data_IF_545803297198
#
_entry.id   IF_545803297198
#
_cell.length_a   1.000
_cell.length_b   1.000
_cell.length_c   1.000
_cell.angle_alpha   90.00
_cell.angle_beta   90.00
_cell.angle_gamma   90.00
#
_symmetry.space_group_name_H-M   'P 1'
#
loop_
_entity.id
_entity.type
_entity.pdbx_description
1 polymer ?
#
# COMPACT_ATOMS: atom_id res chain seq x y z
N UNK A 1 12.70 24.32 -0.55
CA UNK A 1 13.55 23.58 0.58
C UNK A 1 13.24 22.43 0.91
N UNK A 2 13.69 21.23 1.10
CA UNK A 2 13.48 20.00 1.18
C UNK A 2 12.68 20.18 2.21
N UNK A 3 11.16 19.09 2.33
CA UNK A 3 10.90 19.70 3.15
C UNK A 3 11.21 18.33 4.72
N UNK A 4 11.34 19.32 6.00
CA UNK A 4 11.67 17.61 6.76
C UNK A 4 10.62 16.74 6.63
N UNK A 5 11.06 15.06 7.48
CA UNK A 5 9.75 14.66 7.73
C UNK A 5 9.76 14.87 9.31
N UNK A 6 8.33 14.98 9.89
CA UNK A 6 7.78 15.25 10.71
C UNK A 6 6.82 13.71 11.06
N UNK A 7 7.27 13.34 12.02
CA UNK A 7 6.43 12.36 12.48
C UNK A 7 6.13 12.32 14.07
N UNK A 8 5.27 11.23 15.02
CA UNK A 8 4.86 11.23 16.14
C UNK A 8 4.64 10.22 16.65
N UNK A 9 4.58 9.15 16.96
CA UNK A 9 4.50 8.24 17.63
C UNK A 9 3.60 7.34 16.37
N UNK A 10 4.35 7.02 15.88
CA UNK A 10 3.89 6.62 14.63
C UNK A 10 3.47 4.80 14.66
N UNK A 11 2.49 4.16 14.61
CA UNK A 11 2.10 2.72 15.04
C UNK A 11 2.48 1.90 13.90
N UNK A 12 3.25 0.67 14.42
CA UNK A 12 3.31 -0.41 13.10
C UNK A 12 1.92 -0.88 12.53
N UNK A 13 1.17 -0.26 11.48
CA UNK A 13 0.39 -0.86 10.39
C UNK A 13 0.91 -1.40 9.75
N UNK A 14 -0.66 -2.55 9.89
CA UNK A 14 -0.30 -3.85 9.10
C UNK A 14 -0.34 -3.25 7.41
N UNK A 15 -0.60 -2.33 6.63
CA UNK A 15 -0.72 -1.89 5.37
C UNK A 15 0.79 -1.42 4.95
N UNK A 16 1.39 -0.82 5.66
CA UNK A 16 2.50 -0.48 4.98
C UNK A 16 3.56 -1.70 5.06
N UNK A 17 3.51 -2.60 5.89
CA UNK A 17 4.46 -3.91 6.79
C UNK A 17 3.83 -5.16 5.07
N UNK A 18 2.99 -5.66 5.29
CA UNK A 18 2.95 -6.63 4.57
C UNK A 18 2.07 -6.90 3.19
N UNK A 19 1.36 -5.67 2.96
CA UNK A 19 0.05 -5.20 1.81
C UNK A 19 1.24 -4.37 0.66
N UNK A 20 1.12 -4.83 -0.82
CA UNK A 20 1.17 -4.75 -1.87
C UNK A 20 0.86 -2.96 -1.82
N UNK A 21 1.62 -2.45 -2.19
CA UNK A 21 1.64 -0.94 -2.33
C UNK A 21 0.71 -0.40 -3.37
N UNK A 22 1.50 -1.01 -4.69
CA UNK A 22 0.92 -0.94 -6.04
C UNK A 22 -0.18 -1.98 -6.66
N UNK A 23 -1.10 -2.55 -5.40
CA UNK A 23 -1.96 -3.71 -6.27
C UNK A 23 -2.51 -4.05 -4.93
N UNK A 24 -3.65 -4.86 -5.33
CA UNK A 24 -4.28 -5.71 -4.45
C UNK A 24 -3.68 -7.17 -3.25
N UNK A 25 -3.87 -6.75 -2.35
CA UNK A 25 -3.61 -7.86 -1.42
C UNK A 25 -2.15 -7.81 -0.55
N UNK A 26 -1.64 -9.21 0.16
CA UNK A 26 -0.51 -9.53 0.37
C UNK A 26 0.26 -9.61 -0.21
N UNK A 27 1.69 -9.59 -0.01
CA UNK A 27 2.61 -9.46 -0.42
C UNK A 27 3.35 -10.50 -0.78
N UNK A 28 3.02 -11.45 -0.12
CA UNK A 28 3.15 -13.03 -0.37
C UNK A 28 2.34 -13.42 -1.18
N UNK A 29 1.35 -12.80 -1.79
CA UNK A 29 0.48 -14.00 -2.38
C UNK A 29 -0.16 -12.94 -3.80
N UNK A 30 0.30 -13.69 -4.54
CA UNK A 30 0.14 -13.17 -6.48
C UNK A 30 0.14 -14.64 -7.13
N UNK A 31 -0.36 -14.37 -8.27
CA UNK A 31 -0.44 -15.36 -9.52
C UNK A 31 1.16 -15.60 -10.19
N UNK A 32 1.62 -16.24 -9.80
CA UNK A 32 3.05 -16.70 -10.44
C UNK A 32 3.33 -17.40 -11.82
N UNK A 33 4.41 -17.63 -12.63
CA UNK A 33 4.90 -18.35 -13.67
C UNK A 33 5.64 -19.67 -13.15
N UNK A 34 5.38 -20.81 -12.61
CA UNK A 34 6.32 -22.07 -12.03
C UNK A 34 6.77 -22.74 -13.50
N UNK A 35 7.89 -22.63 -14.54
CA UNK A 35 8.04 -23.98 -15.50
C UNK A 35 6.95 -23.46 -16.65
N UNK A 36 6.26 -22.40 -16.70
CA UNK A 36 5.15 -22.25 -17.85
C UNK A 36 3.80 -22.41 -17.18
N UNK A 37 3.62 -22.81 -15.65
CA UNK A 37 2.34 -22.90 -15.44
C UNK A 37 1.98 -22.12 -14.34
N UNK A 38 1.05 -21.43 -14.48
CA UNK A 38 0.23 -20.30 -13.19
C UNK A 38 0.21 -21.03 -12.06
N UNK A 39 0.59 -20.44 -11.17
CA UNK A 39 0.86 -20.90 -9.58
C UNK A 39 0.19 -20.14 -8.51
N UNK A 40 -0.47 -20.18 -7.72
CA UNK A 40 -0.90 -19.31 -6.70
C UNK A 40 0.08 -19.10 -5.23
N UNK A 41 0.53 -17.65 -5.07
CA UNK A 41 1.47 -18.23 -3.50
C UNK A 41 0.49 -17.62 -3.01
N UNK A 42 1.22 -17.53 -1.65
CA UNK A 42 0.87 -17.45 -0.52
C UNK A 42 1.15 -18.10 0.51
N UNK A 43 1.55 -18.15 1.95
CA UNK A 43 2.00 -18.01 2.97
C UNK A 43 1.76 -17.48 4.49
N UNK A 44 1.18 -17.95 5.26
CA UNK A 44 1.02 -17.34 6.54
C UNK A 44 2.39 -17.35 7.17
N UNK A 45 3.29 -17.92 7.31
CA UNK A 45 4.27 -18.11 7.84
C UNK A 45 5.21 -16.76 7.99
N UNK A 46 4.60 -15.37 8.60
CA UNK A 46 5.40 -14.87 9.35
C UNK A 46 6.91 -15.41 10.32
N UNK A 47 7.19 -15.74 9.86
CA UNK A 47 8.72 -16.01 11.38
C UNK A 47 8.70 -17.56 11.66
N UNK A 48 8.63 -18.45 10.62
CA UNK A 48 9.64 -19.54 10.63
C UNK A 48 9.06 -20.90 11.12
N UNK A 49 7.52 -20.73 11.25
CA UNK A 49 6.59 -21.92 11.67
C UNK A 49 7.05 -23.22 10.83
N UNK A 50 7.30 -24.75 11.30
CA UNK A 50 7.22 -25.36 10.87
C UNK A 50 5.64 -26.25 10.09
N UNK A 51 4.44 -25.81 10.31
CA UNK A 51 3.39 -26.14 9.29
C UNK A 51 3.31 -25.06 7.96
N UNK A 52 3.18 -25.15 7.17
CA UNK A 52 3.06 -24.30 6.02
C UNK A 52 1.19 -23.74 5.97
N UNK A 53 1.35 -22.89 6.91
CA UNK A 53 -0.29 -22.53 6.72
C UNK A 53 -0.45 -21.46 5.71
N UNK A 54 -1.23 -21.73 4.80
CA UNK A 54 -1.26 -21.40 3.72
C UNK A 54 -2.41 -20.26 3.91
N UNK A 55 -2.26 -19.01 3.00
CA UNK A 55 -2.75 -17.92 3.49
C UNK A 55 -4.18 -18.45 2.58
N UNK A 56 -4.91 -18.68 1.76
CA UNK A 56 -5.66 -18.96 1.15
C UNK A 56 -5.49 -20.83 0.58
N UNK A 57 -6.89 -21.11 0.50
CA UNK A 57 -6.48 -22.46 0.07
C UNK A 57 -5.97 -22.81 -1.04
N UNK A 58 -6.23 -22.33 -2.26
CA UNK A 58 -5.21 -22.57 -3.34
C UNK A 58 -3.99 -21.61 -3.40
N UNK A 59 -3.50 -21.52 -2.54
CA UNK A 59 -1.89 -21.20 -2.19
C UNK A 59 -1.36 -22.33 -2.11
N UNK A 60 -0.39 -22.60 -3.19
CA UNK A 60 0.56 -23.41 -3.43
C UNK A 60 0.28 -24.16 -4.62
N UNK A 61 -1.12 -24.10 -5.11
CA UNK A 61 -1.62 -24.94 -6.11
C UNK A 61 -1.65 -24.68 -7.42
N UNK A 62 -1.03 -25.37 -8.26
CA UNK A 62 -0.66 -25.48 -9.85
C UNK A 62 -2.36 -25.29 -10.39
N UNK A 63 -2.19 -23.79 -11.25
CA UNK A 63 -3.64 -23.88 -12.11
C UNK A 63 -3.01 -24.45 -13.55
N UNK A 64 -2.91 -25.63 -14.31
CA UNK A 64 -3.06 -26.12 -15.58
C UNK A 64 -3.43 -25.50 -16.51
N UNK A 65 -4.65 -25.09 -16.49
CA UNK A 65 -5.73 -24.39 -17.85
C UNK A 65 -6.10 -23.49 -17.16
N UNK A 66 -5.37 -22.60 -16.98
CA UNK A 66 -5.41 -21.24 -16.52
C UNK A 66 -4.92 -20.08 -17.70
N UNK A 67 -3.43 -20.43 -17.82
CA UNK A 67 -2.58 -19.88 -18.97
C UNK A 67 -3.44 -20.54 -20.42
N UNK A 68 -3.48 -21.40 -20.48
CA UNK A 68 -4.17 -21.93 -22.00
C UNK A 68 -5.44 -20.81 -22.57
N UNK A 69 -6.50 -21.33 -21.06
CA UNK A 69 -7.40 -20.46 -21.37
C UNK A 69 -7.12 -18.77 -21.66
N UNK A 70 -6.12 -18.11 -20.98
CA UNK A 70 -6.04 -16.84 -21.24
C UNK A 70 -5.44 -16.63 -22.80
N UNK A 71 -5.11 -17.26 -23.82
CA UNK A 71 -3.85 -17.20 -24.54
C UNK A 71 -5.10 -17.42 -25.60
N UNK A 72 -6.13 -18.85 -25.44
CA UNK A 72 -7.43 -18.63 -26.08
C UNK A 72 -8.51 -17.71 -26.48
N UNK A 73 -8.50 -17.04 -25.17
CA UNK A 73 -9.86 -16.10 -25.41
C UNK A 73 -9.67 -14.72 -25.24
N UNK A 74 -8.50 -14.25 -24.61
CA UNK A 74 -8.13 -12.95 -24.68
C UNK A 74 -6.64 -12.31 -25.08
N UNK A 75 -6.12 -13.55 -25.46
CA UNK A 75 -4.81 -13.05 -26.70
C UNK A 75 -3.42 -12.56 -25.96
N UNK A 76 -3.44 -13.15 -25.00
CA UNK A 76 -2.45 -13.33 -23.95
C UNK A 76 -1.14 -13.88 -24.42
N UNK A 77 0.29 -12.88 -24.44
CA UNK A 77 1.05 -13.52 -24.72
C UNK A 77 2.11 -13.55 -23.45
N UNK A 78 2.51 -14.63 -23.21
CA UNK A 78 3.75 -14.54 -22.25
C UNK A 78 4.97 -14.09 -22.16
N UNK A 79 5.52 -13.62 -23.72
CA UNK A 79 6.58 -12.99 -24.17
C UNK A 79 6.35 -10.99 -23.76
N UNK A 80 5.44 -11.01 -23.48
CA UNK A 80 4.34 -9.58 -23.66
C UNK A 80 4.68 -8.99 -22.44
N UNK A 81 5.38 -8.64 -21.44
CA UNK A 81 5.58 -8.14 -19.45
C UNK A 81 5.62 -6.31 -19.60
N UNK A 82 4.60 -6.42 -18.80
CA UNK A 82 4.64 -4.35 -18.69
C UNK A 82 4.82 -4.80 -16.81
N UNK A 83 6.31 -4.48 -16.66
CA UNK A 83 6.92 -4.09 -15.38
C UNK A 83 6.48 -2.99 -14.78
N UNK A 84 6.25 -3.18 -13.39
CA UNK A 84 5.73 -1.84 -12.72
C UNK A 84 7.06 -1.05 -12.62
N UNK A 85 7.03 0.41 -12.16
CA UNK A 85 7.89 1.31 -11.87
C UNK A 85 8.23 1.06 -10.27
N UNK A 86 9.58 1.24 -9.49
CA UNK A 86 9.90 0.53 -8.53
C UNK A 86 9.62 1.38 -6.86
N UNK A 87 8.95 1.27 -6.12
CA UNK A 87 8.22 2.16 -4.88
C UNK A 87 9.58 3.06 -4.53
N UNK A 88 10.30 3.48 -5.13
CA UNK A 88 11.42 4.32 -4.88
C UNK A 88 11.65 5.24 -5.94
N UNK A 89 10.65 4.81 -7.19
CA UNK A 89 11.41 5.51 -8.30
C UNK A 89 9.89 6.27 -8.58
N UNK A 90 8.85 6.38 -7.32
CA UNK A 90 7.86 7.21 -7.22
C UNK A 90 7.91 8.56 -6.60
N UNK A 91 7.71 9.57 -7.07
CA UNK A 91 8.06 10.89 -6.38
C UNK A 91 7.03 11.38 -5.89
N UNK A 92 6.76 11.23 -4.59
CA UNK A 92 5.35 12.19 -4.10
C UNK A 92 6.05 13.44 -3.64
N UNK A 93 4.65 14.11 -4.35
CA UNK A 93 4.83 15.36 -3.93
C UNK A 93 4.98 15.86 -2.43
N UNK A 94 5.53 16.94 -2.25
CA UNK A 94 6.08 17.91 -1.29
C UNK A 94 4.82 18.16 -0.45
N UNK A 95 4.91 18.24 0.87
CA UNK A 95 3.40 17.68 1.89
C UNK A 95 3.40 19.36 2.26
N UNK A 96 2.03 20.01 2.32
CA UNK A 96 2.27 21.20 2.48
C UNK A 96 2.31 21.20 4.49
N UNK A 97 2.65 21.65 4.87
CA UNK A 97 3.11 21.48 6.64
C UNK A 97 2.45 22.08 7.32
N UNK A 98 0.93 22.55 8.13
CA UNK A 98 0.78 23.85 9.11
C UNK A 98 1.53 22.87 10.40
N UNK A 99 2.57 24.33 10.83
CA UNK A 99 3.22 23.59 11.69
C UNK A 99 2.11 24.12 13.45
N UNK A 100 1.50 24.61 13.41
CA UNK A 100 0.43 25.15 14.09
C UNK A 100 -0.31 24.12 14.46
N UNK A 101 -1.00 22.84 13.57
CA UNK A 101 -1.98 21.56 13.78
C UNK A 101 -1.46 20.80 14.10
N UNK A 102 0.42 20.35 13.24
CA UNK A 102 1.54 19.35 13.67
C UNK A 102 1.35 19.36 15.22
N UNK A 103 2.08 20.32 15.76
CA UNK A 103 2.48 21.09 17.55
C UNK A 103 1.20 20.45 18.38
N UNK A 104 -0.49 21.04 17.77
CA UNK A 104 -1.91 20.27 18.53
C UNK A 104 -1.37 19.26 18.65
N UNK A 105 -1.33 18.72 17.25
CA UNK A 105 -1.61 16.90 17.22
C UNK A 105 -0.35 16.39 18.40
N UNK A 106 0.71 17.00 18.36
CA UNK A 106 1.64 16.13 19.02
C UNK A 106 1.19 16.46 20.72
N UNK A 107 0.96 17.89 20.99
CA UNK A 107 0.62 18.12 22.39
C UNK A 107 -0.56 17.15 23.00
N UNK A 108 -1.63 16.69 21.87
CA UNK A 108 -2.79 16.18 22.07
C UNK A 108 -2.68 14.58 22.19
N UNK A 109 -1.26 14.20 21.93
CA UNK A 109 -0.72 12.64 22.06
C UNK A 109 -1.26 12.15 21.04
N UNK A 110 -1.43 12.31 19.71
CA UNK A 110 -2.17 12.11 18.62
C UNK A 110 -1.05 11.66 17.84
N UNK A 111 -0.87 10.23 17.19
CA UNK A 111 0.23 10.05 16.45
C UNK A 111 0.30 10.65 14.94
N UNK A 112 0.81 10.90 14.01
CA UNK A 112 1.32 11.41 12.56
C UNK A 112 2.30 11.18 12.24
N UNK A 113 1.92 11.26 10.67
CA UNK A 113 3.54 11.18 9.87
C UNK A 113 3.21 11.90 8.73
N UNK A 114 4.03 13.25 8.05
CA UNK A 114 3.97 13.71 6.37
C UNK A 114 5.04 12.90 5.73
N UNK A 115 5.32 11.23 6.00
CA UNK A 115 6.69 10.60 5.33
C UNK A 115 5.75 10.39 3.89
N UNK A 116 6.54 9.70 3.02
CA UNK A 116 5.85 9.64 1.55
C UNK A 116 5.12 8.21 2.08
N UNK A 117 5.70 7.61 2.42
CA UNK A 117 5.41 6.20 2.14
C UNK A 117 4.00 5.84 2.84
N UNK A 118 3.81 6.26 4.04
CA UNK A 118 2.40 6.26 4.57
C UNK A 118 1.01 7.40 3.89
N UNK A 119 1.94 8.56 3.28
CA UNK A 119 1.06 9.46 2.70
C UNK A 119 0.48 8.92 0.93
N UNK A 120 1.38 8.18 -0.03
CA UNK A 120 1.10 7.52 -1.27
C UNK A 120 0.37 6.24 -0.87
N UNK A 121 0.74 5.24 0.45
CA UNK A 121 -0.47 3.96 0.52
C UNK A 121 -1.74 4.99 0.72
N UNK A 122 -2.17 5.77 1.48
CA UNK A 122 -3.45 6.25 1.33
C UNK A 122 -4.14 7.28 0.89
N UNK A 123 -3.29 7.09 -0.70
CA UNK A 123 -3.77 8.37 -1.55
C UNK A 123 -4.78 7.56 -2.33
N UNK A 124 -5.08 6.40 -2.44
CA UNK A 124 -5.09 5.37 -3.51
C UNK A 124 -6.73 4.42 -3.10
N UNK A 125 -7.60 4.20 -3.96
CA UNK A 125 -8.23 3.18 -3.75
C UNK A 125 -7.50 2.03 -4.75
N UNK A 126 -8.60 0.84 -5.30
CA UNK A 126 -8.59 -0.20 -6.34
C UNK A 126 -8.69 0.05 -7.33
N UNK A 127 -8.92 1.48 -8.30
CA UNK A 127 -9.30 1.40 -9.60
C UNK A 127 -8.42 1.06 -10.30
N UNK A 128 -8.90 0.35 -11.76
CA UNK A 128 -7.76 0.56 -12.59
C UNK A 128 -6.70 1.89 -12.34
N UNK A 129 -7.22 2.85 -12.64
CA UNK A 129 -6.99 4.20 -12.81
C UNK A 129 -5.93 4.10 -11.69
N UNK A 130 -5.91 3.74 -10.91
CA UNK A 130 -5.58 3.75 -9.49
C UNK A 130 -4.10 3.07 -9.09
N UNK A 131 -4.07 1.84 -9.95
CA UNK A 131 -3.16 0.66 -10.02
C UNK A 131 -2.30 1.48 -10.85
N UNK A 132 -3.07 1.83 -12.21
CA UNK A 132 -2.05 1.80 -13.31
C UNK A 132 -1.18 3.82 -13.24
N UNK A 133 -1.54 4.41 -12.25
CA UNK A 133 -0.67 5.78 -11.88
C UNK A 133 0.27 5.01 -10.76
N UNK A 134 0.34 4.02 -9.98
CA UNK A 134 1.03 3.43 -9.14
C UNK A 134 2.44 2.96 -9.99
N UNK A 135 1.50 1.90 -10.69
CA UNK A 135 3.04 1.08 -11.65
C UNK A 135 3.41 1.82 -12.55
N UNK A 136 2.74 2.69 -13.57
CA UNK A 136 3.49 3.50 -14.69
C UNK A 136 3.34 4.96 -14.57
N UNK A 137 3.06 5.52 -13.62
CA UNK A 137 2.81 7.30 -13.61
C UNK A 137 3.00 7.48 -12.86
N UNK A 138 2.57 8.86 -12.16
CA UNK A 138 2.81 9.89 -10.69
C UNK A 138 1.46 10.04 -10.40
N UNK A 139 1.53 10.19 -9.25
CA UNK A 139 0.36 11.05 -8.29
C UNK A 139 0.71 12.72 -8.22
N UNK A 140 -0.66 12.90 -8.95
CA UNK A 140 -0.94 14.59 -8.70
C UNK A 140 -1.33 14.95 -7.14
N UNK A 141 -1.97 14.52 -7.01
CA UNK A 141 -2.69 14.87 -5.37
C UNK A 141 -2.48 13.52 -4.19
N UNK A 142 -1.46 13.75 -3.24
CA UNK A 142 -2.11 12.58 -2.18
C UNK A 142 -1.84 13.58 -0.63
N UNK A 143 -2.47 13.01 0.28
CA UNK A 143 -2.57 13.77 1.42
C UNK A 143 -1.18 14.45 1.92
N UNK A 144 -1.27 15.58 2.40
CA UNK A 144 -0.20 16.11 2.95
C UNK A 144 0.52 15.82 4.63
N UNK A 145 -0.04 15.26 5.19
CA UNK A 145 -0.47 14.35 6.58
C UNK A 145 -1.10 13.44 6.71
N UNK A 146 -0.72 12.43 7.08
CA UNK A 146 -1.22 11.06 8.33
C UNK A 146 -1.67 11.07 9.28
N UNK A 147 -2.89 10.94 9.90
CA UNK A 147 -2.84 10.96 11.19
C UNK A 147 -3.46 9.40 11.82
N UNK A 148 -3.43 8.76 13.20
CA UNK A 148 -3.42 7.92 13.80
C UNK A 148 -4.10 8.11 14.90
N UNK A 149 -5.73 8.53 14.95
CA UNK A 149 -6.54 8.74 16.53
C UNK A 149 -6.55 6.97 17.08
N UNK A 150 -6.16 7.44 18.09
CA UNK A 150 -6.34 5.69 18.77
C UNK A 150 -8.31 5.79 19.47
N UNK A 151 -8.58 6.67 19.51
CA UNK A 151 -9.68 7.08 20.43
C UNK A 151 -10.65 7.82 19.90
N UNK A 152 -12.03 7.86 20.09
CA UNK A 152 -13.06 8.76 19.59
C UNK A 152 -12.83 10.06 20.24
N UNK A 153 -12.51 10.17 21.37
CA UNK A 153 -12.17 11.54 21.61
C UNK A 153 -10.88 12.20 20.93
N UNK A 154 -9.81 11.38 20.36
CA UNK A 154 -8.49 12.14 19.76
C UNK A 154 -9.58 11.97 18.23
N UNK A 155 -10.17 11.27 17.83
CA UNK A 155 -10.99 11.61 16.91
C UNK A 155 -11.76 13.26 16.87
N UNK A 156 -12.39 13.60 18.02
CA UNK A 156 -13.29 14.52 17.72
C UNK A 156 -12.25 15.88 18.21
N UNK A 157 -11.07 15.70 18.94
CA UNK A 157 -10.19 16.76 18.60
C UNK A 157 -9.36 17.06 17.31
N UNK A 158 -9.28 16.09 16.73
CA UNK A 158 -8.52 16.38 15.00
C UNK A 158 -9.79 16.98 14.42
N UNK A 159 -10.95 16.81 14.39
CA UNK A 159 -12.16 17.35 13.74
C UNK A 159 -12.60 18.67 14.24
N UNK A 160 -11.99 18.78 15.11
CA UNK A 160 -12.82 20.65 15.57
C UNK A 160 -11.12 20.96 15.31
N UNK A 161 -10.28 21.19 15.39
CA UNK A 161 -8.74 21.81 15.20
C UNK A 161 -8.73 22.21 13.78
N UNK A 162 -9.18 20.59 12.49
CA UNK A 162 -9.07 20.95 11.30
C UNK A 162 -10.70 21.93 10.67
N UNK A 163 -11.31 22.47 11.29
CA UNK A 163 -12.43 22.86 11.41
C UNK A 163 -12.51 24.39 12.12
N UNK A 164 -11.31 24.87 12.74
CA UNK A 164 -10.87 25.94 13.63
C UNK A 164 -10.31 26.83 11.96
N UNK A 165 -10.75 28.27 11.85
CA UNK A 165 -10.18 29.00 10.94
C UNK A 165 -8.84 29.40 11.37
#
# INVERSE_FOLDING_TARGET
MATHVQQFNVPQCYRDKILKWNGWGYNDSAFILENGVVKFTGSRCAGGCKHTAYRYDMSGTKMPQFRPWFEANIGVRIDYVTPSQARTDLIAPEPINNQEFIDYLRANDIAYSNAAQHRIARSHGHTVHDIVRLRHGKLERIPDLVVWPNSEQQVVKVTRVSSSK
#
